data_IF_415402451507
#
_entry.id   IF_415402451507
#
_cell.length_a   1.000
_cell.length_b   1.000
_cell.length_c   1.000
_cell.angle_alpha   90.00
_cell.angle_beta   90.00
_cell.angle_gamma   90.00
#
_symmetry.space_group_name_H-M   'P 1'
#
loop_
_entity.id
_entity.type
_entity.pdbx_description
1 polymer ?
#
# COMPACT_ATOMS: atom_id res chain seq x y z
N UNK A 1 -14.20 -35.11 6.92
CA UNK A 1 -13.30 -34.29 7.94
C UNK A 1 -13.06 -33.86 6.58
N UNK A 2 -12.50 -33.89 5.47
CA UNK A 2 -11.50 -33.90 4.32
C UNK A 2 -12.75 -32.66 3.40
N UNK A 3 -13.28 -33.00 3.18
CA UNK A 3 -14.48 -32.08 2.46
C UNK A 3 -14.77 -30.89 2.78
N UNK A 4 -15.40 -30.82 4.49
CA UNK A 4 -15.48 -29.54 5.09
C UNK A 4 -14.30 -28.67 5.19
N UNK A 5 -12.58 -29.01 5.10
CA UNK A 5 -11.94 -28.38 4.70
C UNK A 5 -11.75 -27.83 3.83
N UNK A 6 -11.83 -28.36 2.36
CA UNK A 6 -11.67 -28.13 1.03
C UNK A 6 -12.78 -27.12 0.64
N UNK A 7 -14.21 -26.92 1.61
CA UNK A 7 -14.77 -26.05 1.40
C UNK A 7 -14.56 -24.58 1.98
N UNK A 8 -14.05 -24.56 3.34
CA UNK A 8 -13.57 -23.73 3.96
C UNK A 8 -12.27 -22.89 3.03
N UNK A 9 -11.43 -23.87 2.20
CA UNK A 9 -10.54 -23.06 1.83
C UNK A 9 -10.97 -22.23 0.81
N UNK A 10 -11.74 -23.59 -0.41
CA UNK A 10 -12.57 -22.71 -1.38
C UNK A 10 -12.91 -21.39 -0.53
N UNK A 11 -14.04 -21.31 0.00
CA UNK A 11 -15.05 -20.11 0.38
C UNK A 11 -13.93 -19.27 0.58
N UNK A 12 -12.95 -19.29 1.69
CA UNK A 12 -12.21 -18.36 1.84
C UNK A 12 -11.24 -17.52 0.62
N UNK A 13 -10.33 -18.70 -0.45
CA UNK A 13 -9.87 -18.08 -1.45
C UNK A 13 -10.95 -17.39 -2.56
N UNK A 14 -11.97 -17.80 -2.52
CA UNK A 14 -13.25 -16.96 -3.17
C UNK A 14 -13.55 -15.62 -2.63
N UNK A 15 -13.52 -15.34 -1.03
CA UNK A 15 -13.89 -14.04 -0.56
C UNK A 15 -12.92 -13.10 -0.85
N UNK A 16 -11.15 -13.28 -0.90
CA UNK A 16 -10.30 -12.50 -0.99
C UNK A 16 -9.87 -11.83 -2.36
N UNK A 17 -10.44 -13.06 -3.07
CA UNK A 17 -10.60 -13.26 -4.71
C UNK A 17 -11.53 -12.08 -5.14
N UNK A 18 -12.85 -12.22 -4.75
CA UNK A 18 -13.65 -11.25 -4.67
C UNK A 18 -13.54 -9.72 -4.30
N UNK A 19 -13.47 -9.28 -2.93
CA UNK A 19 -13.23 -8.50 -2.68
C UNK A 19 -11.92 -7.76 -3.52
N UNK A 20 -10.95 -8.51 -3.89
CA UNK A 20 -9.66 -8.01 -4.85
C UNK A 20 -9.93 -7.23 -6.03
N UNK A 21 -10.92 -7.96 -6.55
CA UNK A 21 -11.32 -7.93 -7.97
C UNK A 21 -12.37 -6.50 -8.00
N UNK A 22 -13.08 -6.15 -6.73
CA UNK A 22 -13.52 -4.80 -6.51
C UNK A 22 -12.84 -4.16 -6.17
N UNK A 23 -11.88 -3.79 -5.12
CA UNK A 23 -10.98 -3.01 -4.97
C UNK A 23 -9.93 -2.67 -6.14
N UNK A 24 -9.86 -3.44 -7.32
CA UNK A 24 -8.78 -3.13 -8.33
C UNK A 24 -9.74 -2.01 -9.30
N UNK A 25 -11.44 -2.57 -9.49
CA UNK A 25 -12.31 -2.28 -10.16
C UNK A 25 -12.27 -0.67 -9.77
N UNK A 26 -12.26 -0.35 -8.75
CA UNK A 26 -12.19 1.11 -7.90
C UNK A 26 -10.98 1.99 -7.91
N UNK A 27 -9.59 0.69 -8.19
CA UNK A 27 -8.67 1.35 -8.62
C UNK A 27 -8.31 1.67 -10.04
N UNK A 28 -8.88 0.92 -10.78
CA UNK A 28 -9.07 2.00 -12.54
C UNK A 28 -10.17 2.88 -12.42
N UNK A 29 -11.23 3.05 -12.00
CA UNK A 29 -12.06 4.23 -12.11
C UNK A 29 -11.68 5.20 -11.39
N UNK A 30 -10.51 4.98 -10.50
CA UNK A 30 -9.90 6.57 -10.03
C UNK A 30 -8.70 6.81 -10.90
N UNK A 31 -8.72 5.63 -11.31
CA UNK A 31 -7.23 6.00 -12.31
C UNK A 31 -7.71 6.30 -13.27
N UNK A 32 -8.62 6.18 -14.17
CA UNK A 32 -9.88 7.03 -15.31
C UNK A 32 -9.69 8.36 -15.17
N UNK A 33 -10.46 8.53 -13.40
CA UNK A 33 -11.13 10.03 -14.04
C UNK A 33 -9.62 10.91 -13.39
N UNK A 34 -8.76 10.31 -13.19
CA UNK A 34 -7.39 11.15 -12.47
C UNK A 34 -6.56 11.37 -13.97
N UNK A 35 -7.03 10.57 -14.87
CA UNK A 35 -5.89 10.30 -16.00
C UNK A 35 -5.68 11.97 -16.82
N UNK A 36 -5.03 12.40 -17.12
CA UNK A 36 -5.06 13.73 -18.13
C UNK A 36 -5.78 13.40 -19.78
N UNK A 37 -5.52 12.19 -20.00
CA UNK A 37 -5.95 11.64 -21.98
C UNK A 37 -7.08 11.39 -21.96
N UNK A 38 -7.95 10.19 -20.40
CA UNK A 38 -9.46 9.82 -20.57
C UNK A 38 -9.72 10.50 -19.70
N UNK A 39 -9.26 11.63 -18.71
CA UNK A 39 -10.89 12.37 -18.25
C UNK A 39 -11.29 13.29 -18.80
N UNK A 40 -12.64 13.12 -18.86
CA UNK A 40 -13.75 14.23 -19.54
C UNK A 40 -13.43 15.90 -19.75
N UNK A 41 -12.70 16.47 -19.68
CA UNK A 41 -12.08 17.20 -20.08
C UNK A 41 -10.91 17.56 -19.86
N UNK A 42 -10.16 17.98 -21.27
CA UNK A 42 -8.84 18.39 -21.77
C UNK A 42 -7.90 19.42 -20.50
N UNK A 43 -7.69 18.82 -19.67
CA UNK A 43 -7.09 19.27 -18.32
C UNK A 43 -7.51 18.99 -16.86
N UNK A 44 -6.51 18.49 -16.07
CA UNK A 44 -6.69 18.25 -14.86
C UNK A 44 -7.27 19.16 -14.21
N UNK A 45 -7.31 20.16 -14.39
CA UNK A 45 -8.04 21.49 -13.50
C UNK A 45 -9.22 21.71 -14.03
N UNK A 46 -9.88 20.92 -15.05
CA UNK A 46 -11.35 20.93 -15.49
C UNK A 46 -12.43 20.09 -14.60
N UNK A 47 -12.16 19.30 -14.35
CA UNK A 47 -13.00 18.11 -14.11
C UNK A 47 -13.03 18.54 -12.70
N UNK A 48 -14.61 18.28 -11.97
CA UNK A 48 -15.04 18.56 -10.82
C UNK A 48 -14.49 17.51 -9.33
N UNK A 49 -14.11 16.15 -10.12
CA UNK A 49 -13.56 15.43 -9.25
C UNK A 49 -11.41 16.09 -9.05
N UNK A 50 -11.00 16.85 -10.21
CA UNK A 50 -10.07 16.84 -9.91
C UNK A 50 -10.01 18.53 -9.39
N UNK A 51 -10.69 18.96 -9.34
CA UNK A 51 -10.87 20.44 -8.23
C UNK A 51 -10.99 20.04 -7.24
N UNK A 52 -12.27 18.87 -6.75
CA UNK A 52 -11.89 19.23 -5.10
C UNK A 52 -10.53 18.51 -4.90
N UNK A 53 -10.13 17.50 -5.66
CA UNK A 53 -8.45 16.69 -5.17
C UNK A 53 -7.54 17.67 -5.16
N UNK A 54 -7.43 18.92 -5.77
CA UNK A 54 -6.31 19.75 -5.73
C UNK A 54 -6.68 20.64 -4.58
N UNK A 55 -8.29 20.93 -3.85
CA UNK A 55 -8.75 21.70 -3.19
C UNK A 55 -7.93 21.33 -2.02
N UNK A 56 -8.53 19.84 -1.95
CA UNK A 56 -8.15 18.96 -0.32
C UNK A 56 -7.07 18.68 0.00
N UNK A 57 -5.94 19.04 -1.37
CA UNK A 57 -4.37 18.87 -1.20
C UNK A 57 -3.81 20.48 -0.52
N UNK A 58 -4.27 21.00 -0.87
CA UNK A 58 -4.16 22.56 -0.72
C UNK A 58 -4.51 22.79 0.97
N UNK A 59 -5.90 22.37 1.39
CA UNK A 59 -5.93 22.29 2.61
C UNK A 59 -4.79 21.63 3.76
N UNK A 60 -4.40 20.57 3.43
CA UNK A 60 -3.29 19.90 3.73
C UNK A 60 -1.99 20.38 3.67
N UNK A 61 -1.64 20.58 2.57
CA UNK A 61 -0.53 20.71 2.41
C UNK A 61 -0.11 22.68 2.78
N UNK A 62 -1.02 23.33 2.91
CA UNK A 62 -0.96 24.82 3.66
C UNK A 62 -1.15 24.64 5.00
N UNK A 63 -1.45 23.56 5.82
CA UNK A 63 -1.52 23.56 7.08
C UNK A 63 -0.21 22.75 7.70
N UNK A 64 1.26 23.56 7.26
CA UNK A 64 2.25 23.29 7.93
C UNK A 64 2.39 23.76 8.89
N UNK A 65 2.59 22.36 10.48
CA UNK A 65 3.16 23.34 11.34
C UNK A 65 4.30 23.02 11.73
N UNK A 66 5.20 23.57 11.82
CA UNK A 66 7.05 23.54 12.64
C UNK A 66 7.37 22.26 13.10
N UNK A 67 5.99 21.88 13.96
CA UNK A 67 6.78 20.62 15.43
C UNK A 67 6.52 19.54 14.45
N UNK A 68 6.13 19.25 12.91
CA UNK A 68 5.06 18.01 12.52
C UNK A 68 5.81 17.98 10.99
N UNK A 69 6.76 18.36 10.35
CA UNK A 69 7.21 18.62 9.35
C UNK A 69 8.38 18.16 9.30
N UNK A 70 8.90 18.34 10.31
CA UNK A 70 10.00 16.95 10.71
C UNK A 70 10.03 15.22 10.52
N UNK A 71 9.00 15.26 11.09
CA UNK A 71 8.23 13.90 11.31
C UNK A 71 6.87 13.46 9.93
N UNK A 72 6.88 14.56 9.57
CA UNK A 72 6.44 14.22 8.03
C UNK A 72 7.53 13.81 7.14
N UNK A 73 8.17 15.08 6.78
CA UNK A 73 9.98 14.31 6.68
C UNK A 73 10.36 12.74 6.80
N UNK A 74 10.52 12.66 7.93
CA UNK A 74 10.74 11.04 8.57
C UNK A 74 10.31 9.87 7.88
N UNK A 75 8.88 10.29 7.71
CA UNK A 75 8.07 9.40 7.26
C UNK A 75 7.88 9.10 5.80
N UNK A 76 8.04 10.17 5.54
CA UNK A 76 8.70 10.01 3.98
C UNK A 76 9.40 9.58 3.04
N UNK A 77 10.45 9.80 3.92
CA UNK A 77 12.14 9.49 3.64
C UNK A 77 12.27 7.77 4.17
N UNK A 78 12.15 7.63 5.01
CA UNK A 78 12.19 6.22 5.95
C UNK A 78 10.87 5.70 6.27
N UNK A 79 9.98 5.67 5.84
CA UNK A 79 8.79 4.57 6.52
C UNK A 79 8.73 3.50 5.59
N UNK A 80 8.91 4.07 3.59
CA UNK A 80 8.98 2.77 2.95
C UNK A 80 10.25 1.77 2.91
N UNK A 81 11.31 2.81 2.86
CA UNK A 81 12.11 1.80 2.50
C UNK A 81 13.09 1.47 2.78
N UNK A 82 13.07 1.76 4.61
CA UNK A 82 13.62 1.18 5.95
C UNK A 82 12.90 0.49 6.56
N UNK A 83 11.64 1.17 7.33
CA UNK A 83 10.82 0.60 8.24
C UNK A 83 10.51 -0.43 7.52
N UNK A 84 9.91 -0.65 6.36
CA UNK A 84 9.53 -1.72 5.82
C UNK A 84 10.29 -2.90 5.68
N UNK A 85 11.12 -2.92 4.90
CA UNK A 85 12.33 -4.29 4.93
C UNK A 85 12.32 -4.99 6.58
N UNK A 86 12.89 -3.87 7.27
CA UNK A 86 13.26 -4.00 8.69
C UNK A 86 11.85 -5.18 9.73
N UNK A 87 10.56 -4.49 9.05
CA UNK A 87 9.69 -5.05 9.68
C UNK A 87 9.35 -6.15 9.23
N UNK A 88 9.59 -6.69 8.01
CA UNK A 88 9.83 -8.11 7.21
C UNK A 88 10.13 -9.14 7.91
N UNK A 89 11.79 -8.60 7.97
CA UNK A 89 12.66 -9.22 8.71
C UNK A 89 12.69 -9.49 9.73
N UNK A 90 11.87 -8.24 11.22
CA UNK A 90 11.51 -8.37 12.24
C UNK A 90 10.43 -9.40 12.40
N UNK A 91 9.12 -9.66 11.55
CA UNK A 91 8.06 -10.77 11.69
C UNK A 91 8.69 -12.02 11.05
N UNK A 92 9.66 -11.86 10.02
CA UNK A 92 10.35 -13.20 9.66
C UNK A 92 11.28 -13.93 10.73
N UNK A 93 11.95 -13.62 11.57
CA UNK A 93 13.15 -13.87 12.32
C UNK A 93 11.95 -14.03 14.03
N UNK A 94 11.39 -13.11 14.16
CA UNK A 94 10.91 -13.15 15.80
C UNK A 94 9.03 -13.54 15.78
N UNK A 95 8.54 -13.07 14.70
CA UNK A 95 7.01 -13.59 14.24
C UNK A 95 6.58 -15.28 14.30
N UNK A 96 7.40 -15.82 14.82
CA UNK A 96 7.24 -17.68 14.60
C UNK A 96 7.00 -17.69 13.57
N UNK A 97 6.07 -18.76 13.10
CA UNK A 97 6.12 -19.30 11.99
C UNK A 97 4.68 -18.59 11.11
N UNK A 98 3.92 -18.37 11.85
CA UNK A 98 2.38 -17.05 11.42
C UNK A 98 3.32 -15.97 10.90
N UNK A 99 4.37 -15.36 11.97
CA UNK A 99 5.51 -14.23 11.07
C UNK A 99 6.03 -14.47 10.40
N UNK A 100 6.57 -15.72 10.02
CA UNK A 100 7.41 -16.11 8.39
C UNK A 100 6.55 -16.32 7.43
N UNK A 101 5.23 -16.61 7.54
CA UNK A 101 4.41 -16.68 6.43
C UNK A 101 3.76 -15.62 6.07
N UNK A 102 3.72 -14.46 7.14
CA UNK A 102 3.02 -12.96 6.80
C UNK A 102 4.29 -12.36 5.86
N UNK A 103 5.55 -12.44 6.66
CA UNK A 103 6.98 -11.43 5.97
C UNK A 103 6.77 -12.41 4.38
N UNK A 104 6.73 -13.66 4.44
CA UNK A 104 7.04 -13.49 2.70
C UNK A 104 5.51 -13.69 2.02
N UNK A 105 4.58 -13.39 2.24
CA UNK A 105 3.47 -12.91 1.92
C UNK A 105 3.42 -11.49 1.32
N UNK A 106 3.72 -10.94 2.68
CA UNK A 106 4.04 -8.61 1.96
C UNK A 106 5.87 -9.09 1.08
N UNK A 107 6.56 -9.51 1.45
CA UNK A 107 8.02 -9.64 0.77
C UNK A 107 6.99 -9.96 -0.75
N UNK A 108 6.44 -10.90 -1.24
CA UNK A 108 6.20 -11.28 -2.48
C UNK A 108 4.97 -10.05 -2.87
N UNK A 109 4.23 -9.59 -2.31
CA UNK A 109 3.47 -8.65 -2.68
C UNK A 109 3.93 -7.44 -3.23
N UNK A 110 4.90 -6.85 -2.38
CA UNK A 110 5.88 -5.50 -2.55
C UNK A 110 6.59 -5.91 -3.94
N UNK A 111 7.14 -6.85 -3.92
CA UNK A 111 7.61 -7.16 -5.34
C UNK A 111 6.78 -7.45 -6.55
N UNK A 112 6.10 -7.64 -6.67
CA UNK A 112 5.35 -7.69 -7.98
C UNK A 112 4.09 -6.20 -7.60
N UNK A 113 4.45 -5.53 -6.54
CA UNK A 113 3.65 -4.15 -6.97
C UNK A 113 4.59 -3.39 -7.25
N UNK A 114 6.21 -3.53 -6.90
CA UNK A 114 6.55 -2.29 -7.79
C UNK A 114 6.62 -2.26 -9.34
N UNK A 115 6.85 -3.50 -10.02
CA UNK A 115 6.98 -3.24 -11.91
C UNK A 115 5.07 -2.63 -11.89
N UNK A 116 4.35 -3.15 -11.09
CA UNK A 116 2.50 -2.40 -11.39
C UNK A 116 2.88 -1.41 -11.33
N UNK A 117 2.99 -0.75 -9.96
CA UNK A 117 3.01 0.75 -10.05
C UNK A 117 3.82 1.88 -11.23
N UNK A 118 4.98 1.02 -11.44
CA UNK A 118 5.86 1.79 -12.55
C UNK A 118 5.09 1.74 -13.66
N UNK A 119 4.44 0.65 -14.40
CA UNK A 119 3.30 0.20 -15.26
C UNK A 119 2.42 1.54 -14.84
N UNK A 120 1.67 1.76 -14.12
CA UNK A 120 0.28 2.18 -14.06
C UNK A 120 0.50 3.48 -13.63
N UNK A 121 1.77 4.39 -13.32
CA UNK A 121 2.52 5.75 -13.36
C UNK A 121 2.63 6.00 -14.88
N UNK A 122 3.05 5.13 -15.85
CA UNK A 122 3.18 5.34 -17.57
C UNK A 122 2.24 4.85 -18.06
N UNK A 123 0.97 4.28 -17.81
CA UNK A 123 -0.36 4.69 -18.42
C UNK A 123 -1.55 6.03 -18.03
N UNK A 124 -1.20 5.89 -16.39
CA UNK A 124 -1.85 7.57 -16.38
C UNK A 124 -1.45 8.59 -16.32
N UNK A 125 -0.16 8.66 -16.56
CA UNK A 125 0.72 10.14 -16.58
C UNK A 125 0.34 10.95 -16.31
N UNK A 126 -0.39 10.80 -14.55
CA UNK A 126 -0.56 12.19 -13.97
C UNK A 126 0.14 13.22 -13.28
N UNK A 127 0.38 14.41 -14.09
CA UNK A 127 1.42 14.99 -13.25
C UNK A 127 1.27 15.46 -11.86
N UNK A 128 2.15 15.69 -11.28
CA UNK A 128 2.27 15.96 -9.71
C UNK A 128 1.63 17.54 -9.25
N UNK A 129 1.23 17.63 -7.82
CA UNK A 129 0.84 18.89 -7.63
C UNK A 129 1.94 20.00 -8.26
N UNK A 130 1.38 21.53 -8.44
CA UNK A 130 2.35 22.40 -8.61
C UNK A 130 2.15 23.38 -7.47
N UNK A 131 2.85 23.41 -6.77
CA UNK A 131 3.35 24.57 -5.62
C UNK A 131 4.78 25.05 -5.36
N UNK A 132 4.72 26.18 -5.34
CA UNK A 132 5.38 26.95 -5.23
C UNK A 132 6.67 26.18 -4.58
N UNK A 133 8.29 26.33 -5.09
CA UNK A 133 9.42 25.76 -4.16
C UNK A 133 9.24 25.75 -2.76
N UNK A 134 9.22 26.88 -1.99
CA UNK A 134 9.46 27.55 -0.91
C UNK A 134 8.37 26.78 -0.07
N UNK A 135 7.73 26.19 -0.57
CA UNK A 135 6.17 24.67 0.04
C UNK A 135 6.67 23.66 -0.17
N UNK A 136 7.51 23.18 -0.94
CA UNK A 136 7.65 21.91 -0.76
C UNK A 136 8.37 21.37 0.54
N UNK A 137 8.52 20.39 1.50
CA UNK A 137 8.98 20.38 2.40
C UNK A 137 10.41 19.32 2.16
N UNK A 138 10.14 18.33 0.93
CA UNK A 138 11.16 17.48 0.37
C UNK A 138 11.17 17.98 -1.46
N UNK A 139 12.48 17.58 -1.81
CA UNK A 139 12.63 17.59 -3.71
C UNK A 139 11.76 16.71 -4.28
N UNK A 140 10.66 17.53 -5.27
CA UNK A 140 9.90 16.36 -5.65
C UNK A 140 10.36 15.54 -6.27
N UNK A 141 10.01 14.22 -6.59
CA UNK A 141 10.12 13.70 -7.06
C UNK A 141 9.72 13.67 -9.07
N UNK A 142 10.55 13.27 -9.53
CA UNK A 142 10.59 13.34 -10.97
C UNK A 142 9.47 12.31 -11.90
N UNK A 143 8.68 11.43 -11.39
CA UNK A 143 8.02 10.15 -11.86
C UNK A 143 6.73 10.91 -11.43
N UNK A 144 5.52 10.28 -12.78
CA UNK A 144 4.42 10.96 -12.87
C UNK A 144 3.75 10.38 -11.30
N UNK A 145 2.44 11.35 -10.64
CA UNK A 145 1.95 11.24 -9.50
C UNK A 145 1.58 10.06 -9.34
N UNK A 146 0.71 9.72 -10.01
CA UNK A 146 -0.72 8.62 -9.68
C UNK A 146 -0.43 7.20 -9.95
N UNK A 147 -0.24 6.23 -9.60
CA UNK A 147 -0.43 5.84 -8.07
C UNK A 147 0.74 6.12 -7.12
N UNK A 148 0.52 6.42 -5.78
CA UNK A 148 1.43 6.95 -5.06
C UNK A 148 2.17 5.67 -4.91
N UNK A 149 3.37 5.86 -5.08
CA UNK A 149 4.25 4.20 -5.08
C UNK A 149 4.59 3.95 -3.54
N UNK A 150 4.89 4.74 -1.92
CA UNK A 150 4.93 4.94 -1.49
C UNK A 150 3.89 4.18 -0.64
N UNK A 151 2.16 5.22 -0.31
CA UNK A 151 1.05 4.56 -0.36
C UNK A 151 0.62 2.65 -0.72
N UNK A 152 1.06 2.85 -1.77
CA UNK A 152 0.89 1.30 -2.81
C UNK A 152 1.52 0.04 -1.70
N UNK A 153 3.02 0.56 -1.34
CA UNK A 153 3.93 -0.53 -0.48
C UNK A 153 3.22 -0.68 0.94
N UNK A 154 3.13 0.37 1.63
CA UNK A 154 2.81 0.60 3.07
C UNK A 154 1.65 -0.27 3.19
N UNK A 155 0.75 0.27 2.31
CA UNK A 155 -0.73 -0.39 2.69
C UNK A 155 -1.10 -1.91 2.33
N UNK A 156 -0.06 -2.52 1.37
CA UNK A 156 0.08 -3.66 0.76
C UNK A 156 0.11 -4.31 2.28
N UNK A 157 1.96 -4.15 2.84
CA UNK A 157 2.16 -4.74 4.12
C UNK A 157 1.59 -4.42 4.98
N UNK A 158 0.29 -3.64 5.39
CA UNK A 158 -0.60 -3.21 6.68
C UNK A 158 -1.80 -4.52 6.33
N UNK A 159 -2.26 -4.45 5.01
CA UNK A 159 -3.03 -5.11 4.87
C UNK A 159 -2.81 -6.88 5.09
N UNK A 160 -2.00 -7.17 4.63
CA UNK A 160 -1.60 -8.25 5.09
C UNK A 160 -1.15 -9.03 6.60
N UNK A 161 -0.46 -7.98 6.95
CA UNK A 161 -0.50 -7.93 8.22
C UNK A 161 -1.55 -8.47 9.39
N UNK A 162 -2.78 -7.47 9.17
CA UNK A 162 -3.84 -7.33 9.87
C UNK A 162 -4.32 -8.27 9.38
N UNK A 163 -4.76 -8.95 8.43
CA UNK A 163 -5.03 -10.26 8.13
C UNK A 163 -4.44 -11.45 8.52
N UNK A 164 -3.30 -11.76 8.30
CA UNK A 164 -2.02 -12.91 8.82
C UNK A 164 -1.60 -12.98 9.78
N UNK A 165 -1.49 -12.17 10.33
CA UNK A 165 -0.61 -11.32 12.15
C UNK A 165 -1.49 -11.45 12.89
N UNK A 166 -2.98 -11.94 13.05
CA UNK A 166 -3.43 -11.17 14.13
C UNK A 166 -4.22 -12.49 15.45
N UNK A 167 -4.12 -13.56 14.93
CA UNK A 167 -4.63 -14.56 15.68
C UNK A 167 -4.21 -14.76 17.69
N UNK A 168 -3.39 -14.01 18.42
CA UNK A 168 -2.88 -13.20 19.24
C UNK A 168 -2.94 -11.64 19.92
N UNK A 169 -3.81 -11.06 21.03
CA UNK A 169 -3.48 -9.85 21.07
C UNK A 169 -1.98 -8.97 20.93
N UNK A 170 -1.25 -9.88 21.48
CA UNK A 170 0.75 -9.12 20.72
C UNK A 170 0.44 -9.01 18.94
N UNK A 171 -0.16 -9.90 18.71
CA UNK A 171 0.06 -9.94 17.05
C UNK A 171 -0.94 -9.00 16.66
N UNK A 172 -1.95 -9.12 17.23
CA UNK A 172 -2.87 -7.91 16.43
C UNK A 172 -2.22 -6.39 16.74
N UNK A 173 -1.52 -6.42 17.88
CA UNK A 173 -1.06 -5.01 18.29
C UNK A 173 -0.15 -4.25 17.20
N UNK A 174 0.93 -5.82 16.78
CA UNK A 174 1.99 -5.52 16.09
C UNK A 174 1.21 -5.08 14.52
N UNK A 175 0.65 -5.43 14.26
CA UNK A 175 -0.41 -5.38 13.04
C UNK A 175 -1.17 -3.86 13.09
N UNK A 176 -1.70 -3.97 14.12
CA UNK A 176 -2.00 -2.54 13.95
C UNK A 176 -1.21 -0.99 14.16
N UNK A 177 -0.27 -1.40 14.62
CA UNK A 177 0.66 -0.23 14.90
C UNK A 177 1.57 -0.64 13.08
N UNK A 178 2.30 -1.34 12.65
CA UNK A 178 2.17 -1.57 10.97
C UNK A 178 1.01 -0.77 10.60
N UNK A 179 -0.23 -0.82 10.36
CA UNK A 179 -1.22 -0.03 10.10
C UNK A 179 -1.48 1.22 10.22
N UNK A 180 -1.10 1.88 11.37
CA UNK A 180 -0.87 2.95 11.79
C UNK A 180 0.27 4.15 10.94
N UNK A 181 1.58 3.20 10.84
CA UNK A 181 2.13 3.35 10.45
C UNK A 181 2.47 3.97 9.22
N UNK A 182 1.62 2.78 8.03
CA UNK A 182 1.37 3.14 6.81
C UNK A 182 0.16 3.89 6.17
N UNK A 183 -0.70 4.35 7.72
CA UNK A 183 -1.83 5.61 7.24
C UNK A 183 -0.91 6.66 7.60
N UNK A 184 0.07 7.17 8.48
CA UNK A 184 0.85 7.85 8.74
C UNK A 184 1.70 8.25 7.71
N UNK A 185 2.37 7.19 6.64
CA UNK A 185 3.02 7.62 5.56
C UNK A 185 2.35 7.71 4.37
N UNK A 186 1.01 7.65 4.35
CA UNK A 186 -0.23 7.78 3.39
C UNK A 186 -0.05 9.19 3.61
N UNK A 187 -0.19 9.62 5.23
CA UNK A 187 -0.19 11.24 5.24
C UNK A 187 0.86 11.98 4.70
N UNK A 188 1.61 11.61 5.16
CA UNK A 188 2.67 12.10 4.67
C UNK A 188 3.02 12.70 3.41
N UNK A 189 2.78 12.07 2.21
CA UNK A 189 2.75 12.38 1.18
C UNK A 189 2.09 13.12 0.23
N UNK A 190 0.65 13.56 1.11
CA UNK A 190 -0.22 14.42 0.38
C UNK A 190 0.50 15.76 0.89
N UNK A 191 1.19 16.18 3.30
CA UNK A 191 1.69 16.68 3.41
C UNK A 191 3.10 17.48 3.01
N UNK A 192 3.84 16.48 2.84
CA UNK A 192 5.17 17.25 2.20
C UNK A 192 5.25 17.95 0.35
N UNK A 193 4.05 17.78 -0.14
CA UNK A 193 3.63 18.25 -1.26
C UNK A 193 3.56 17.36 -2.58
N UNK A 194 4.07 16.08 -2.01
CA UNK A 194 4.29 14.62 -2.99
C UNK A 194 3.25 14.38 -4.10
N UNK A 195 2.42 13.91 -3.60
CA UNK A 195 0.91 13.44 -4.14
C UNK A 195 -0.28 14.37 -3.78
N UNK A 196 -1.62 14.41 -4.80
CA UNK A 196 -3.00 14.41 -4.59
C UNK A 196 -2.86 13.31 -3.49
N UNK A 197 -4.70 13.80 -2.85
CA UNK A 197 -4.95 12.38 -2.06
C UNK A 197 -5.38 11.30 -2.94
N UNK A 198 -5.83 11.85 -4.14
CA UNK A 198 -6.31 10.52 -4.96
C UNK A 198 -5.24 9.62 -5.35
N UNK A 199 -3.84 10.21 -5.62
CA UNK A 199 -2.54 9.68 -6.24
C UNK A 199 -2.48 8.81 -4.82
N UNK A 200 -2.95 9.13 -3.65
CA UNK A 200 -2.55 8.11 -2.45
C UNK A 200 -3.39 7.19 -2.72
N UNK A 201 -5.08 7.31 -2.49
CA UNK A 201 -6.05 6.31 -2.47
C UNK A 201 -5.83 5.07 -3.52
N UNK A 202 -5.49 5.97 -4.84
CA UNK A 202 -4.78 5.04 -5.91
C UNK A 202 -3.92 3.78 -5.72
N UNK A 203 -2.63 4.18 -4.80
CA UNK A 203 -1.47 3.55 -3.89
C UNK A 203 -2.66 2.67 -3.25
N UNK A 204 -3.14 3.06 -2.08
CA UNK A 204 -3.57 2.15 -1.23
C UNK A 204 -4.49 1.32 -1.99
N UNK A 205 -5.68 1.76 -3.06
CA UNK A 205 -6.42 0.31 -3.66
C UNK A 205 -5.36 -0.66 -4.33
N UNK A 206 -4.44 0.17 -5.41
CA UNK A 206 -3.36 -1.18 -5.56
C UNK A 206 -2.92 -2.05 -4.94
N UNK A 207 -2.13 -1.41 -3.79
CA UNK A 207 -1.70 -2.15 -2.73
C UNK A 207 -2.60 -3.19 -1.96
N UNK A 208 -3.51 -3.16 -1.56
CA UNK A 208 -4.41 -3.81 -1.18
C UNK A 208 -4.87 -5.07 -1.58
N UNK A 209 -5.61 -4.25 -2.94
CA UNK A 209 -6.31 -4.77 -3.81
C UNK A 209 -5.24 -6.36 -4.42
N UNK A 210 -3.95 -5.83 -4.65
CA UNK A 210 -2.98 -6.80 -4.97
C UNK A 210 -2.53 -7.87 -3.78
N UNK A 211 -2.22 -7.15 -3.25
CA UNK A 211 -1.79 -8.06 -1.49
C UNK A 211 -3.06 -9.03 -1.13
N UNK A 212 -4.29 -8.99 -1.83
CA UNK A 212 -6.00 -9.76 -1.11
C UNK A 212 -5.29 -10.64 -2.38
N UNK A 213 -5.02 -10.75 -3.26
CA UNK A 213 -4.72 -12.09 -4.33
C UNK A 213 -3.94 -12.82 -3.65
N UNK A 214 -2.81 -12.33 -3.02
CA UNK A 214 -1.77 -13.25 -1.98
C UNK A 214 -1.92 -13.60 -1.28
N UNK A 215 -2.81 -13.48 0.08
CA UNK A 215 -3.50 -13.57 0.98
C UNK A 215 -4.39 -14.73 0.58
N UNK A 216 -5.14 -14.80 -1.15
CA UNK A 216 -5.98 -15.91 -0.84
C UNK A 216 -5.25 -17.06 -1.32
N UNK A 217 -4.12 -17.01 -1.77
CA UNK A 217 -3.26 -18.21 -2.16
C UNK A 217 -1.91 -18.49 -0.75
N UNK A 218 -2.41 -18.01 0.37
CA UNK A 218 -1.50 -18.24 1.32
C UNK A 218 -1.17 -19.25 1.89
N UNK A 219 -1.97 -20.39 1.76
CA UNK A 219 -1.62 -21.65 1.99
C UNK A 219 -1.18 -22.23 1.01
N UNK A 220 -0.82 -22.00 -0.85
CA UNK A 220 0.21 -22.56 -1.38
C UNK A 220 1.59 -22.01 -1.12
N UNK A 221 1.84 -20.45 -1.09
CA UNK A 221 3.02 -19.99 -0.33
C UNK A 221 2.90 -20.67 0.49
N UNK A 222 2.66 -21.01 1.78
CA UNK A 222 2.98 -21.91 2.80
C UNK A 222 3.49 -22.93 2.88
N UNK A 223 2.95 -23.80 1.73
CA UNK A 223 3.31 -25.10 1.10
C UNK A 223 4.79 -25.37 0.35
N UNK A 224 4.98 -24.01 -0.18
CA UNK A 224 6.29 -23.88 -1.13
C UNK A 224 7.66 -23.47 0.36
N UNK A 225 7.36 -23.10 1.22
CA UNK A 225 8.07 -22.62 2.54
C UNK A 225 8.18 -23.50 3.58
N UNK A 226 7.46 -24.63 3.70
CA UNK A 226 7.29 -25.51 4.61
C UNK A 226 8.95 -26.66 4.38
N UNK A 227 8.79 -27.10 3.72
CA UNK A 227 10.34 -27.23 3.80
C UNK A 227 11.91 -26.61 4.90
N UNK A 228 11.39 -25.68 4.91
CA UNK A 228 12.40 -24.72 5.78
C UNK A 228 11.68 -24.93 6.86
N UNK A 229 10.34 -25.03 7.68
CA UNK A 229 10.12 -25.40 8.77
C UNK A 229 10.70 -26.82 9.08
N UNK A 230 10.72 -27.68 8.26
CA UNK A 230 11.21 -29.24 8.61
C UNK A 230 12.67 -29.04 8.49
N UNK A 231 13.64 -28.06 8.32
CA UNK A 231 15.32 -28.13 8.18
C UNK A 231 15.56 -27.32 9.77
N UNK A 232 14.36 -26.27 10.18
CA UNK A 232 14.54 -25.27 11.18
C UNK A 232 14.07 -26.52 12.61
N UNK A 233 13.12 -27.44 12.37
CA UNK A 233 12.86 -28.28 13.54
C UNK A 233 13.96 -29.30 14.23
N UNK A 234 14.83 -29.56 13.04
CA UNK A 234 16.42 -30.21 13.10
C UNK A 234 17.33 -29.95 14.07
N UNK A 235 17.84 -28.70 13.93
CA UNK A 235 18.31 -28.46 14.89
C UNK A 235 18.15 -27.78 16.76
#
# INVERSE_FOLDING_TARGET
MLYKYLLYEYTTVNKYFGASIVILALFIVIAILVSPEVGFNNGINNSPISKVDSLAFLDINNSHYPAFNQIMIWLTQFGREIFWPIAIILLFVLGGWTGKKTAVVIAISMLVLVPLGVLAKDIVARPRPVIPQSDFLIAPDQEYAFPSGHAMIVSAGAAVALILFRDTPRKLAVSSILAIEAALVCLSRIYVGGHYPLDVVGGILLGVGVSLIFVGIEKRIESLIMPIKKMLKKQ
#
